data_IF_802329657205
#
_entry.id   IF_802329657205
#
_cell.length_a   1.000
_cell.length_b   1.000
_cell.length_c   1.000
_cell.angle_alpha   90.00
_cell.angle_beta   90.00
_cell.angle_gamma   90.00
#
_symmetry.space_group_name_H-M   'P 1'
#
loop_
_entity.id
_entity.type
_entity.pdbx_description
1 polymer ?
#
# COMPACT_ATOMS: atom_id res chain seq x y z
N UNK A 1 -28.94 -30.13 1.98
CA UNK A 1 -27.46 -29.38 2.09
C UNK A 1 -27.46 -28.06 2.79
N UNK A 2 -26.71 -28.25 4.09
CA UNK A 2 -26.85 -27.51 5.18
C UNK A 2 -26.30 -26.11 5.17
N UNK A 3 -26.57 -24.72 4.89
CA UNK A 3 -26.68 -23.29 4.61
C UNK A 3 -25.00 -23.10 5.34
N UNK A 4 -24.64 -23.60 6.40
CA UNK A 4 -23.58 -23.48 7.36
C UNK A 4 -22.21 -23.93 7.03
N UNK A 5 -22.66 -25.19 5.79
CA UNK A 5 -21.55 -25.85 5.16
C UNK A 5 -21.15 -25.24 3.90
N UNK A 6 -21.89 -24.25 3.33
CA UNK A 6 -21.53 -23.81 2.33
C UNK A 6 -20.70 -22.44 2.46
N UNK A 7 -20.93 -21.92 3.52
CA UNK A 7 -20.20 -20.54 4.27
C UNK A 7 -19.00 -20.98 4.56
N UNK A 8 -19.04 -22.34 5.56
CA UNK A 8 -17.66 -22.72 5.99
C UNK A 8 -16.42 -22.74 4.28
N UNK A 9 -16.94 -23.76 3.59
CA UNK A 9 -16.13 -23.78 2.18
C UNK A 9 -15.96 -22.50 1.85
N UNK A 10 -16.75 -21.76 1.56
CA UNK A 10 -16.45 -19.95 0.68
C UNK A 10 -15.56 -19.76 1.69
N UNK A 11 -15.77 -19.52 3.28
CA UNK A 11 -14.40 -19.06 4.00
C UNK A 11 -13.23 -19.44 4.12
N UNK A 12 -13.32 -20.85 3.97
CA UNK A 12 -11.97 -21.84 3.43
C UNK A 12 -11.55 -21.59 1.92
N UNK A 13 -12.05 -21.32 1.08
CA UNK A 13 -11.67 -20.94 -0.21
C UNK A 13 -10.75 -19.69 -0.16
N UNK A 14 -12.19 -18.31 0.27
CA UNK A 14 -11.21 -17.05 0.48
C UNK A 14 -9.95 -17.04 1.77
N UNK A 15 -10.04 -17.81 2.19
CA UNK A 15 -8.58 -17.88 3.45
C UNK A 15 -7.26 -18.34 2.44
N UNK A 16 -7.79 -19.66 1.75
CA UNK A 16 -6.28 -20.44 0.83
C UNK A 16 -6.09 -19.14 -0.13
N UNK A 17 -7.01 -18.81 -0.92
CA UNK A 17 -6.69 -17.53 -1.54
C UNK A 17 -6.07 -16.55 -1.17
N UNK A 18 -6.44 -16.26 0.09
CA UNK A 18 -5.90 -14.78 0.66
C UNK A 18 -4.29 -15.42 1.09
N UNK A 19 -4.22 -16.13 1.40
CA UNK A 19 -2.69 -16.86 1.79
C UNK A 19 -1.85 -17.08 0.66
N UNK A 20 -1.98 -17.47 -0.29
CA UNK A 20 -1.54 -17.41 -1.57
C UNK A 20 -0.91 -16.36 -1.88
N UNK A 21 -1.94 -15.38 -2.20
CA UNK A 21 -1.94 -13.95 -2.28
C UNK A 21 -0.50 -13.28 -1.53
N UNK A 22 -0.50 -13.20 0.00
CA UNK A 22 0.17 -13.02 0.93
C UNK A 22 1.53 -13.49 0.63
N UNK A 23 1.65 -14.44 0.13
CA UNK A 23 2.94 -15.75 0.13
C UNK A 23 3.74 -15.21 -1.05
N UNK A 24 2.90 -14.79 -2.35
CA UNK A 24 3.03 -14.03 -3.38
C UNK A 24 3.83 -12.63 -3.28
N UNK A 25 3.31 -11.88 -2.39
CA UNK A 25 3.66 -10.48 -2.33
C UNK A 25 4.88 -10.41 -1.33
N UNK A 26 5.01 -11.60 -0.37
CA UNK A 26 6.24 -11.67 0.27
C UNK A 26 7.69 -12.15 -0.32
N UNK A 27 6.69 -13.18 -1.16
CA UNK A 27 8.09 -13.56 -2.45
C UNK A 27 8.69 -12.66 -3.11
N UNK A 28 7.67 -11.55 -3.76
CA UNK A 28 7.73 -10.23 -4.42
C UNK A 28 8.56 -9.19 -3.69
N UNK A 29 8.69 -9.26 -2.64
CA UNK A 29 8.73 -8.04 -1.49
C UNK A 29 10.40 -8.55 -1.08
N UNK A 30 10.14 -9.98 -1.18
CA UNK A 30 12.06 -9.95 -0.81
C UNK A 30 13.09 -10.29 -2.34
N UNK A 31 12.36 -10.38 -3.46
CA UNK A 31 13.07 -10.57 -4.41
C UNK A 31 12.72 -9.06 -5.44
N UNK A 32 12.68 -8.23 -4.84
CA UNK A 32 12.38 -6.49 -5.30
C UNK A 32 13.52 -5.99 -4.27
N UNK A 33 12.76 -6.42 -3.06
CA UNK A 33 14.72 -5.87 -2.16
C UNK A 33 15.88 -6.33 -2.47
N UNK A 34 16.08 -7.77 -2.75
CA UNK A 34 17.25 -8.29 -3.34
C UNK A 34 17.50 -7.69 -4.83
N UNK A 35 16.43 -7.25 -5.54
CA UNK A 35 16.89 -6.66 -6.85
C UNK A 35 17.69 -5.01 -6.45
N UNK A 36 17.12 -4.67 -5.77
CA UNK A 36 17.10 -3.17 -5.13
C UNK A 36 19.19 -3.13 -4.66
N UNK A 37 18.96 -4.27 -4.03
CA UNK A 37 20.56 -4.23 -3.44
C UNK A 37 21.19 -4.46 -4.44
N UNK A 38 21.40 -5.52 -5.17
CA UNK A 38 22.29 -6.17 -6.44
C UNK A 38 22.63 -4.68 -7.41
N UNK A 39 21.48 -4.22 -7.42
CA UNK A 39 21.32 -2.54 -8.54
C UNK A 39 22.26 -1.72 -7.87
N UNK A 40 22.30 -1.01 -6.60
CA UNK A 40 22.79 0.06 -6.05
C UNK A 40 24.41 -0.76 -5.84
N UNK A 41 25.10 -2.53 -5.77
CA UNK A 41 26.57 -2.28 -5.70
C UNK A 41 26.98 -2.24 -6.75
N UNK A 42 26.20 -1.82 -8.12
CA UNK A 42 26.44 -1.84 -9.61
C UNK A 42 26.37 -0.38 -9.60
N UNK A 43 25.61 0.35 -9.17
CA UNK A 43 26.12 1.67 -9.87
C UNK A 43 26.60 2.65 -8.77
N UNK A 44 26.99 1.82 -7.67
CA UNK A 44 28.29 2.82 -6.91
C UNK A 44 29.46 2.57 -7.65
N UNK A 45 29.63 1.89 -8.38
CA UNK A 45 30.75 1.69 -9.11
C UNK A 45 30.92 2.56 -10.27
N UNK A 46 29.87 3.35 -10.69
CA UNK A 46 30.18 4.58 -11.92
C UNK A 46 30.16 6.20 -11.16
N UNK A 47 30.02 6.82 -11.78
CA UNK A 47 30.59 8.35 -11.26
C UNK A 47 28.85 9.22 -11.63
N UNK A 48 27.92 8.19 -12.10
CA UNK A 48 26.79 8.61 -11.91
C UNK A 48 25.72 8.86 -10.91
N UNK A 49 26.47 9.06 -9.53
CA UNK A 49 25.87 8.80 -8.39
C UNK A 49 24.42 9.81 -8.21
N UNK A 50 24.12 10.74 -8.77
CA UNK A 50 22.78 11.19 -8.72
C UNK A 50 22.01 10.45 -9.26
N UNK A 51 21.90 9.85 -10.34
CA UNK A 51 20.81 8.82 -11.12
C UNK A 51 20.54 7.50 -10.20
N UNK A 52 21.33 7.40 -9.26
CA UNK A 52 21.38 6.23 -9.28
C UNK A 52 20.75 6.48 -7.27
N UNK A 53 21.02 7.27 -6.84
CA UNK A 53 20.27 8.09 -5.67
C UNK A 53 18.99 8.05 -5.82
N UNK A 54 18.08 8.65 -6.98
CA UNK A 54 16.62 8.73 -7.70
C UNK A 54 15.97 7.56 -8.00
N UNK A 55 16.95 6.37 -8.76
CA UNK A 55 17.01 5.26 -8.53
C UNK A 55 16.24 4.49 -7.42
N UNK A 56 17.50 4.58 -6.66
CA UNK A 56 17.54 3.85 -5.58
C UNK A 56 16.17 4.31 -4.50
N UNK A 57 15.81 5.76 -4.53
CA UNK A 57 14.73 6.34 -3.94
C UNK A 57 13.40 5.66 -4.40
N UNK A 58 12.97 5.63 -5.86
CA UNK A 58 12.36 5.20 -6.28
C UNK A 58 11.59 3.73 -6.09
N UNK A 59 13.08 3.24 -6.18
CA UNK A 59 12.63 1.44 -5.75
C UNK A 59 12.58 1.34 -4.70
N UNK A 60 13.47 1.84 -3.74
CA UNK A 60 12.89 1.88 -2.20
C UNK A 60 11.24 1.97 -1.99
N UNK A 61 11.19 3.41 -2.15
CA UNK A 61 9.36 3.73 -2.10
C UNK A 61 8.72 2.62 -3.38
N UNK A 62 8.73 1.89 -4.11
CA UNK A 62 8.33 0.92 -4.84
C UNK A 62 7.85 -0.18 -4.04
N UNK A 63 8.97 -0.40 -3.23
CA UNK A 63 8.64 -1.83 -1.85
C UNK A 63 8.02 -1.12 -1.00
N UNK A 64 8.00 -0.17 -0.47
CA UNK A 64 6.52 0.24 0.75
C UNK A 64 5.34 0.03 0.64
N UNK A 65 4.78 -0.09 -1.16
CA UNK A 65 3.27 -0.31 -1.60
C UNK A 65 2.62 -1.49 -1.19
N UNK A 66 3.84 -2.42 -1.92
CA UNK A 66 4.43 -3.97 -1.80
C UNK A 66 3.74 -4.39 -0.05
N UNK A 67 4.94 -3.74 0.52
CA UNK A 67 4.06 -3.52 2.01
C UNK A 67 3.24 -3.20 2.95
N UNK A 68 2.99 -1.88 2.43
CA UNK A 68 1.28 -1.66 2.61
C UNK A 68 0.64 -2.66 2.38
N UNK A 69 0.44 -2.78 0.90
CA UNK A 69 -0.82 -3.98 0.82
C UNK A 69 -0.74 -5.41 1.04
N UNK A 70 0.30 -5.64 1.90
CA UNK A 70 0.40 -6.92 2.29
C UNK A 70 0.01 -6.76 3.84
N UNK A 71 0.15 -5.54 4.68
CA UNK A 71 -0.28 -4.96 5.66
C UNK A 71 -1.59 -4.96 5.69
N UNK A 72 -2.29 -4.30 4.48
CA UNK A 72 -3.88 -4.01 4.62
C UNK A 72 -4.63 -5.52 3.92
N UNK A 73 -3.87 -6.52 3.73
CA UNK A 73 -4.39 -7.80 3.09
C UNK A 73 -4.43 -8.84 4.71
N UNK A 74 -3.28 -8.50 5.50
CA UNK A 74 -3.56 -8.98 6.76
C UNK A 74 -4.44 -8.23 7.59
N UNK A 75 -4.65 -7.25 7.21
CA UNK A 75 -5.52 -6.45 8.40
C UNK A 75 -6.86 -6.72 8.29
N UNK A 76 -7.27 -7.05 6.72
CA UNK A 76 -8.20 -7.50 6.49
C UNK A 76 -9.18 -8.88 7.21
N UNK A 77 -7.70 -9.44 7.12
CA UNK A 77 -8.42 -11.26 7.53
C UNK A 77 -8.60 -11.45 9.39
N UNK A 78 -7.32 -10.41 10.33
CA UNK A 78 -7.65 -10.03 11.72
C UNK A 78 -9.24 -9.64 11.99
N UNK A 79 -9.57 -8.54 11.02
CA UNK A 79 -10.95 -7.99 11.89
C UNK A 79 -12.31 -8.53 11.22
N UNK A 80 -12.22 -9.83 9.93
CA UNK A 80 -13.26 -10.12 9.48
C UNK A 80 -13.97 -9.09 8.76
N UNK A 81 -13.46 -7.92 8.71
CA UNK A 81 -14.63 -7.02 8.36
C UNK A 81 -13.71 -5.69 7.71
N UNK A 82 -14.11 -4.94 6.43
CA UNK A 82 -12.96 -3.25 6.39
C UNK A 82 -13.64 -2.64 7.26
N UNK A 83 -12.90 -2.26 7.92
CA UNK A 83 -13.60 -0.64 8.92
C UNK A 83 -12.87 0.15 8.07
N UNK A 84 -13.87 1.25 7.78
CA UNK A 84 -13.59 2.54 6.86
C UNK A 84 -12.63 2.85 7.51
N UNK A 85 -11.96 3.26 8.44
CA UNK A 85 -11.14 3.47 9.05
C UNK A 85 -9.64 3.57 8.92
N UNK A 86 -9.93 1.96 8.66
CA UNK A 86 -8.48 1.01 8.04
C UNK A 86 -8.55 1.72 6.55
N UNK A 87 -9.39 1.15 6.16
CA UNK A 87 -9.29 1.39 4.19
C UNK A 87 -8.79 2.84 4.07
N UNK A 88 -9.45 3.78 5.01
CA UNK A 88 -8.58 5.18 4.81
C UNK A 88 -7.65 5.79 4.64
N UNK A 89 -7.18 5.16 5.82
CA UNK A 89 -5.38 4.71 6.48
C UNK A 89 -4.98 4.45 5.51
N UNK A 90 -4.86 3.30 5.07
CA UNK A 90 -4.15 2.65 3.89
C UNK A 90 -4.42 3.64 2.62
N UNK A 91 -5.52 4.22 2.51
CA UNK A 91 -5.73 4.65 1.44
C UNK A 91 -5.35 6.01 1.53
N UNK A 92 -4.87 6.99 2.43
CA UNK A 92 -3.69 8.07 2.52
C UNK A 92 -2.62 7.63 2.61
N UNK A 93 -2.46 6.48 3.16
CA UNK A 93 -0.85 5.94 2.76
C UNK A 93 -0.12 5.31 1.47
N UNK A 94 -1.19 4.95 0.63
CA UNK A 94 -0.70 4.82 -0.23
C UNK A 94 -0.29 5.78 -1.58
N UNK A 95 -2.09 6.86 -1.37
CA UNK A 95 -1.87 7.74 -2.23
C UNK A 95 -0.65 9.11 -2.07
N UNK A 96 -0.11 9.25 -0.88
CA UNK A 96 0.94 9.83 -0.22
C UNK A 96 2.46 8.99 -1.15
N UNK A 97 2.26 7.93 -0.99
CA UNK A 97 3.34 7.30 -1.61
C UNK A 97 3.31 7.20 -3.15
N UNK A 98 2.43 7.45 -3.55
CA UNK A 98 2.31 7.19 -5.05
C UNK A 98 2.53 8.83 -5.73
N UNK A 99 2.10 9.99 -5.36
CA UNK A 99 2.29 10.93 -4.71
C UNK A 99 3.96 11.39 -4.92
N UNK A 100 4.50 11.12 -4.01
CA UNK A 100 6.05 10.74 -4.04
C UNK A 100 7.04 10.22 -4.47
N UNK A 101 6.56 8.80 -5.16
CA UNK A 101 7.20 8.50 -6.21
C UNK A 101 6.76 9.16 -7.59
N UNK A 102 5.47 9.92 -7.71
CA UNK A 102 5.51 10.87 -8.51
C UNK A 102 6.48 12.01 -9.17
N UNK A 103 6.78 12.63 -7.67
CA UNK A 103 7.75 13.67 -7.78
C UNK A 103 8.41 13.50 -7.68
N UNK A 104 9.47 12.16 -7.22
CA UNK A 104 10.73 11.57 -7.27
C UNK A 104 11.28 11.23 -8.69
N UNK A 105 10.07 10.82 -9.71
CA UNK A 105 10.47 10.20 -11.07
C UNK A 105 10.26 11.47 -11.77
N UNK A 106 10.36 12.99 -11.23
CA UNK A 106 9.86 14.08 -12.03
C UNK A 106 8.97 13.98 -12.86
N UNK A 107 7.68 13.00 -12.85
CA UNK A 107 6.45 12.94 -14.03
C UNK A 107 5.84 13.90 -13.79
N UNK A 108 5.64 14.57 -12.96
CA UNK A 108 4.25 15.64 -12.39
C UNK A 108 4.93 16.53 -12.61
N UNK A 109 3.89 17.70 -13.42
CA UNK A 109 3.11 18.98 -13.96
C UNK A 109 3.07 19.48 -12.43
N UNK A 110 3.22 21.01 -12.64
CA UNK A 110 2.70 21.16 -11.29
C UNK A 110 0.86 21.39 -11.38
N UNK A 111 0.35 21.24 -12.02
CA UNK A 111 -1.06 21.32 -12.04
C UNK A 111 -1.73 19.61 -11.48
N UNK A 112 -1.11 19.17 -12.16
CA UNK A 112 -1.02 17.68 -11.33
C UNK A 112 -0.68 17.74 -9.79
N UNK A 113 0.46 18.36 -9.26
CA UNK A 113 0.73 18.14 -7.82
C UNK A 113 -0.47 18.83 -7.10
N UNK A 114 -0.94 19.57 -7.74
CA UNK A 114 -1.77 20.25 -7.10
C UNK A 114 -2.95 19.53 -6.74
N UNK A 115 -3.75 18.90 -8.22
CA UNK A 115 -4.52 17.58 -7.85
C UNK A 115 -4.42 16.76 -7.24
N UNK A 116 -3.09 16.02 -6.79
CA UNK A 116 -2.86 14.98 -5.75
C UNK A 116 -2.50 15.82 -4.25
N UNK A 117 -2.63 16.94 -4.13
CA UNK A 117 -2.31 17.41 -2.91
C UNK A 117 -4.04 17.28 -2.64
N UNK A 118 -4.85 17.67 -3.16
CA UNK A 118 -5.78 18.12 -2.72
C UNK A 118 -6.92 17.18 -2.44
N UNK A 119 -6.12 15.99 -3.50
CA UNK A 119 -6.77 14.33 -3.01
C UNK A 119 -6.53 13.89 -1.89
N UNK A 120 -5.06 13.97 -1.68
CA UNK A 120 -4.59 13.72 -0.42
C UNK A 120 -5.34 14.48 0.88
N UNK A 121 -5.01 15.90 0.73
CA UNK A 121 -6.20 16.63 1.88
C UNK A 121 -7.91 16.08 1.68
N UNK A 122 -8.64 15.68 0.84
CA UNK A 122 -9.71 14.88 0.76
C UNK A 122 -9.97 13.77 2.02
N UNK A 123 -8.93 13.08 1.46
CA UNK A 123 -8.90 11.73 1.98
C UNK A 123 -8.71 11.69 3.45
N UNK A 124 -7.72 12.67 3.83
CA UNK A 124 -7.53 13.37 5.40
C UNK A 124 -8.81 13.81 6.06
N UNK A 125 -9.25 14.35 5.32
CA UNK A 125 -10.70 15.30 5.75
C UNK A 125 -11.97 13.88 5.74
N UNK A 126 -11.47 13.08 5.23
CA UNK A 126 -12.81 11.62 5.35
C UNK A 126 -12.41 11.18 6.16
N UNK A 127 -11.01 10.35 6.41
CA UNK A 127 -10.62 10.09 7.77
C UNK A 127 -11.50 10.85 9.07
N UNK A 128 -10.65 12.08 8.91
CA UNK A 128 -11.28 13.05 10.30
C UNK A 128 -12.59 12.87 10.28
N UNK A 129 -13.51 13.17 9.73
CA UNK A 129 -14.74 13.33 9.49
C UNK A 129 -15.64 11.52 10.18
N UNK A 130 -15.11 10.24 9.42
CA UNK A 130 -15.27 9.32 9.49
C UNK A 130 -14.81 8.60 11.06
N UNK A 131 -13.59 9.54 11.84
CA UNK A 131 -14.09 8.75 13.31
C UNK A 131 -15.00 10.14 14.07
N UNK A 132 -15.01 11.06 13.67
CA UNK A 132 -15.95 11.78 14.39
C UNK A 132 -17.60 12.02 14.01
N UNK A 133 -17.57 10.50 12.88
CA UNK A 133 -19.20 10.66 12.53
C UNK A 133 -19.36 9.40 12.77
N UNK A 134 -18.27 8.45 13.59
CA UNK A 134 -18.53 7.19 13.94
C UNK A 134 -19.47 6.70 15.03
N UNK A 135 -20.86 6.26 14.28
CA UNK A 135 -22.03 5.79 15.19
C UNK A 135 -22.72 4.86 16.10
N UNK A 136 -21.13 4.74 16.90
CA UNK A 136 -21.51 3.56 17.91
C UNK A 136 -21.03 4.21 19.33
N UNK A 137 -21.15 5.62 19.59
CA UNK A 137 -20.96 5.94 20.92
C UNK A 137 -22.44 5.98 21.65
N UNK A 138 -23.53 5.32 21.46
CA UNK A 138 -24.41 5.99 22.13
C UNK A 138 -24.27 5.77 23.38
N UNK A 139 -24.14 7.10 24.18
CA UNK A 139 -24.65 7.35 25.68
C UNK A 139 -26.06 6.84 26.11
#
# INVERSE_FOLDING_TARGET
MSQKGLIRLFRLGLQAVFNLVILALLIGLFVGVGRTFLELGLTLTEPTVRLGLKDLITNALSLVVVLELVRAFVEYFEFERVRLEVLLEVGVALALRELLLALFAERLSGLEVLFWSLGVLALVLGRSLAVWFSPGRKA
#
